data_IF_708254007315
#
_entry.id   IF_708254007315
#
_cell.length_a   1.000
_cell.length_b   1.000
_cell.length_c   1.000
_cell.angle_alpha   90.00
_cell.angle_beta   90.00
_cell.angle_gamma   90.00
#
_symmetry.space_group_name_H-M   'P 1'
#
loop_
_entity.id
_entity.type
_entity.pdbx_description
1 polymer ?
#
# COMPACT_ATOMS: atom_id res chain seq x y z
N UNK A 1 15.66 17.02 -22.57
CA UNK A 1 15.07 15.74 -23.34
C UNK A 1 15.65 14.61 -22.51
N UNK A 2 14.86 13.60 -22.12
CA UNK A 2 15.21 12.56 -21.45
C UNK A 2 15.87 11.82 -22.23
N UNK A 3 17.35 11.52 -21.59
CA UNK A 3 18.40 10.47 -22.73
C UNK A 3 17.77 9.30 -21.59
N UNK A 4 17.22 8.21 -22.67
CA UNK A 4 17.07 6.38 -22.17
C UNK A 4 18.66 5.94 -22.46
N UNK A 5 19.13 5.46 -21.87
CA UNK A 5 20.34 4.16 -21.45
C UNK A 5 20.28 3.13 -22.20
N UNK A 6 21.71 2.87 -22.82
CA UNK A 6 20.61 1.80 -24.02
C UNK A 6 21.15 0.14 -22.69
N UNK A 7 21.72 0.60 -21.73
CA UNK A 7 21.50 -0.71 -21.22
C UNK A 7 21.57 -0.66 -19.89
N UNK A 8 21.46 -1.08 -18.71
CA UNK A 8 21.03 -0.95 -17.03
C UNK A 8 20.59 -2.57 -16.71
N UNK A 9 21.66 -3.01 -15.92
CA UNK A 9 21.64 -4.19 -14.97
C UNK A 9 20.21 -4.32 -14.45
N UNK A 10 19.66 -3.45 -13.58
CA UNK A 10 18.24 -3.39 -13.17
C UNK A 10 17.02 -2.35 -14.19
N UNK A 11 16.25 -2.82 -14.82
CA UNK A 11 15.35 -1.53 -15.25
C UNK A 11 14.10 -1.98 -14.61
N UNK A 12 13.83 -0.92 -13.16
CA UNK A 12 12.44 -1.06 -12.65
C UNK A 12 11.19 0.03 -13.59
N UNK A 13 10.18 -0.94 -13.65
CA UNK A 13 9.16 -0.08 -14.74
C UNK A 13 8.10 0.27 -13.73
N UNK A 14 7.82 1.47 -13.28
CA UNK A 14 6.56 2.61 -12.73
C UNK A 14 7.14 2.58 -11.52
N UNK A 15 7.26 4.17 -11.14
CA UNK A 15 7.82 4.92 -10.21
C UNK A 15 6.42 5.71 -9.04
N UNK A 16 5.85 4.41 -8.40
CA UNK A 16 5.17 4.31 -8.07
C UNK A 16 5.88 3.89 -6.60
N UNK A 17 5.25 3.67 -5.77
CA UNK A 17 5.48 3.34 -3.79
C UNK A 17 6.77 2.09 -4.34
N UNK A 18 6.10 1.09 -4.85
CA UNK A 18 6.50 -0.05 -5.21
C UNK A 18 7.94 -0.18 -5.92
N UNK A 19 7.75 0.97 -6.98
CA UNK A 19 9.32 1.30 -7.96
C UNK A 19 10.12 1.41 -7.21
N UNK A 20 9.68 2.40 -6.72
CA UNK A 20 10.96 3.96 -6.08
C UNK A 20 11.19 3.04 -4.74
N UNK A 21 10.78 1.91 -3.82
CA UNK A 21 10.76 1.38 -2.87
C UNK A 21 11.83 0.29 -3.06
N UNK A 22 11.60 -0.23 -4.11
CA UNK A 22 12.40 -1.26 -4.43
C UNK A 22 13.71 -0.95 -5.12
N UNK A 23 13.89 0.19 -5.95
CA UNK A 23 15.00 1.13 -6.19
C UNK A 23 16.28 1.32 -5.45
N UNK A 24 15.62 1.89 -4.12
CA UNK A 24 16.25 2.62 -3.22
C UNK A 24 16.75 1.32 -2.20
N UNK A 25 16.11 0.25 -2.12
CA UNK A 25 16.09 -0.95 -0.79
C UNK A 25 17.52 -1.65 -1.66
N UNK A 26 17.27 -1.56 -2.85
CA UNK A 26 18.46 -2.52 -4.09
C UNK A 26 19.31 -1.94 -4.01
N UNK A 27 19.24 -0.71 -4.04
CA UNK A 27 20.82 0.06 -4.21
C UNK A 27 21.55 0.13 -2.74
N UNK A 28 20.92 -0.16 -1.97
CA UNK A 28 21.32 -0.46 -0.76
C UNK A 28 22.07 -1.60 -0.35
N UNK A 29 21.37 -2.61 -0.65
CA UNK A 29 21.92 -3.87 -0.86
C UNK A 29 23.05 -4.04 -1.26
N UNK A 30 23.29 -3.62 -2.79
CA UNK A 30 24.13 -3.75 -3.75
C UNK A 30 25.37 -2.75 -3.11
N UNK A 31 25.26 -1.53 -2.82
CA UNK A 31 26.37 -1.18 -2.06
C UNK A 31 26.77 -1.78 -1.00
N UNK A 32 25.77 -2.47 0.03
CA UNK A 32 26.22 -3.08 1.21
C UNK A 32 27.20 -4.40 0.90
N UNK A 33 26.86 -4.98 -0.32
CA UNK A 33 27.59 -6.07 -0.51
C UNK A 33 28.06 -6.36 -1.35
N UNK A 34 28.75 -4.88 -1.85
CA UNK A 34 29.83 -4.71 -2.62
C UNK A 34 29.56 -5.21 -4.50
N UNK A 35 28.56 -5.52 -4.78
CA UNK A 35 28.10 -5.88 -6.24
C UNK A 35 27.63 -4.68 -6.84
N UNK A 36 27.69 -2.99 -6.58
CA UNK A 36 26.92 -2.43 -7.64
C UNK A 36 26.49 -1.59 -6.94
N UNK A 37 25.73 -0.46 -7.71
CA UNK A 37 25.15 0.73 -6.82
C UNK A 37 24.16 1.10 -7.23
N UNK A 38 23.12 2.33 -6.85
CA UNK A 38 21.95 2.82 -7.34
C UNK A 38 22.29 3.22 -8.81
N UNK A 39 23.66 3.38 -9.49
CA UNK A 39 23.91 3.44 -11.21
C UNK A 39 23.61 2.97 -11.43
N UNK A 40 24.03 1.31 -11.31
CA UNK A 40 23.07 0.56 -11.84
C UNK A 40 21.49 0.00 -11.89
N UNK A 41 20.92 0.76 -11.70
CA UNK A 41 19.40 0.89 -11.77
C UNK A 41 18.59 1.83 -12.48
N UNK A 42 17.80 1.78 -13.31
CA UNK A 42 16.91 2.69 -13.72
C UNK A 42 15.61 2.51 -14.00
N UNK A 43 14.97 3.53 -13.05
CA UNK A 43 13.85 3.44 -12.71
C UNK A 43 12.61 4.03 -14.17
N UNK A 44 11.74 3.91 -14.67
CA UNK A 44 11.04 4.18 -16.04
C UNK A 44 9.59 4.25 -15.52
N UNK A 45 9.09 5.54 -15.53
CA UNK A 45 7.34 6.13 -15.45
C UNK A 45 7.10 6.43 -16.71
N UNK A 46 6.04 5.91 -17.26
CA UNK A 46 5.06 6.82 -18.56
C UNK A 46 4.83 7.99 -18.46
N UNK A 47 4.72 8.82 -16.84
CA UNK A 47 3.97 9.73 -16.48
C UNK A 47 5.52 10.53 -15.92
N UNK A 48 5.30 10.56 -14.53
CA UNK A 48 6.03 10.93 -13.41
C UNK A 48 5.59 9.69 -12.03
N UNK A 49 6.57 10.53 -11.42
CA UNK A 49 6.57 9.55 -9.88
C UNK A 49 5.29 9.51 -9.21
N UNK A 50 4.48 8.49 -8.97
CA UNK A 50 3.69 8.60 -8.15
C UNK A 50 2.43 9.12 -9.04
N UNK A 51 2.12 9.34 -10.44
CA UNK A 51 1.01 9.22 -11.20
C UNK A 51 0.04 8.64 -11.25
N UNK A 52 0.35 7.41 -10.44
CA UNK A 52 -0.48 6.48 -10.38
C UNK A 52 -1.58 5.98 -8.86
N UNK A 53 -1.72 5.34 -8.50
CA UNK A 53 -2.33 4.39 -7.20
C UNK A 53 -1.64 5.54 -6.29
N UNK A 54 -0.19 5.41 -6.16
CA UNK A 54 0.30 5.37 -4.89
C UNK A 54 0.57 7.64 -4.83
N UNK A 55 -0.29 8.30 -5.65
CA UNK A 55 -0.47 9.84 -5.26
C UNK A 55 -1.54 9.87 -4.99
N UNK A 56 -2.75 9.37 -5.26
CA UNK A 56 -4.56 9.57 -4.80
C UNK A 56 -4.65 8.75 -3.76
N UNK A 57 -3.78 7.44 -3.13
CA UNK A 57 -4.34 6.82 -1.83
C UNK A 57 -4.39 7.86 -0.97
N UNK A 58 -5.10 6.99 0.09
CA UNK A 58 -5.37 7.78 1.56
C UNK A 58 -4.06 8.02 2.34
N UNK A 59 -2.95 6.99 2.05
CA UNK A 59 -1.99 7.24 3.06
C UNK A 59 -1.72 6.47 4.12
N UNK A 60 -3.11 6.05 4.53
CA UNK A 60 -3.13 5.31 5.80
C UNK A 60 -1.70 3.77 5.73
N UNK A 61 -0.79 4.00 7.06
CA UNK A 61 0.12 3.38 7.61
C UNK A 61 -0.41 2.29 8.57
N UNK A 62 -0.52 1.13 8.51
CA UNK A 62 -1.18 0.16 9.33
C UNK A 62 -0.91 -1.50 9.05
N UNK A 63 -0.86 -1.94 10.25
CA UNK A 63 -0.30 -3.74 10.05
C UNK A 63 -2.00 -4.29 10.10
N UNK A 64 -3.02 -3.55 10.17
CA UNK A 64 -4.42 -4.28 10.00
C UNK A 64 -4.93 -5.49 9.01
N UNK A 65 -4.40 -6.77 9.24
CA UNK A 65 -4.33 -7.54 8.25
C UNK A 65 -4.79 -8.84 8.34
N UNK A 66 -5.70 -10.02 7.99
CA UNK A 66 -5.96 -11.48 8.60
C UNK A 66 -5.17 -12.21 8.57
N UNK A 67 -3.89 -11.85 7.39
CA UNK A 67 -2.87 -12.75 7.17
C UNK A 67 -1.73 -12.24 7.83
N UNK A 68 -1.47 -13.25 8.68
CA UNK A 68 -0.49 -13.24 10.21
C UNK A 68 0.94 -13.27 9.56
N UNK A 69 1.31 -13.86 8.23
CA UNK A 69 2.15 -13.68 7.32
C UNK A 69 2.85 -12.11 7.10
N UNK A 70 2.22 -11.23 6.66
CA UNK A 70 2.39 -10.10 6.76
C UNK A 70 2.60 -8.82 7.78
N UNK A 71 2.71 -9.42 8.67
CA UNK A 71 2.76 -9.01 9.77
C UNK A 71 4.26 -8.51 10.67
N UNK A 72 5.25 -9.37 10.33
CA UNK A 72 6.65 -9.01 10.47
C UNK A 72 6.97 -8.28 9.37
N UNK A 73 6.56 -7.97 7.99
CA UNK A 73 6.88 -7.64 7.00
C UNK A 73 6.63 -5.71 6.90
N UNK A 74 5.52 -5.95 7.53
CA UNK A 74 4.72 -4.78 7.66
C UNK A 74 5.40 -3.96 9.24
N UNK A 75 5.94 -4.90 9.94
CA UNK A 75 6.36 -4.24 11.14
C UNK A 75 7.94 -3.31 10.54
N UNK A 76 8.56 -4.45 9.55
CA UNK A 76 9.78 -4.04 8.66
C UNK A 76 9.35 -2.03 8.16
N UNK A 77 7.97 -2.34 7.43
CA UNK A 77 8.01 -1.03 7.03
C UNK A 77 7.34 -0.17 7.69
N UNK A 78 7.04 -0.16 9.00
CA UNK A 78 6.67 1.08 9.67
C UNK A 78 7.85 1.19 10.14
N UNK A 79 8.96 0.66 10.70
CA UNK A 79 10.34 0.94 10.79
C UNK A 79 10.99 1.93 9.51
N UNK A 80 10.55 1.60 8.41
CA UNK A 80 11.21 2.37 7.19
C UNK A 80 10.76 3.69 7.37
N UNK A 81 9.19 4.28 7.81
CA UNK A 81 8.95 5.39 7.26
C UNK A 81 9.35 5.81 9.17
N UNK A 82 9.49 4.98 9.87
CA UNK A 82 10.15 5.92 11.00
C UNK A 82 11.32 6.55 11.03
N UNK A 83 12.20 5.71 10.05
CA UNK A 83 13.80 6.48 9.61
C UNK A 83 13.83 7.62 9.37
N UNK A 84 12.64 8.22 8.54
CA UNK A 84 12.83 9.50 7.83
C UNK A 84 11.28 9.96 8.12
N UNK A 85 10.68 10.73 8.82
CA UNK A 85 9.15 11.02 9.51
C UNK A 85 9.33 12.21 8.37
N UNK A 86 9.99 12.76 8.38
CA UNK A 86 8.94 14.25 7.91
C UNK A 86 9.82 14.57 6.50
N UNK A 87 10.73 13.37 5.79
CA UNK A 87 10.79 13.41 4.84
C UNK A 87 10.07 12.65 4.40
N UNK A 88 9.48 11.78 4.88
CA UNK A 88 8.09 10.85 4.09
C UNK A 88 6.77 11.56 4.30
N UNK A 89 6.83 12.47 5.69
CA UNK A 89 5.49 13.22 5.59
C UNK A 89 4.72 12.16 5.96
N UNK A 90 5.19 11.10 7.37
CA UNK A 90 4.35 10.32 7.99
C UNK A 90 4.31 10.76 9.72
N UNK A 91 2.94 10.48 10.05
CA UNK A 91 2.52 11.50 10.88
C UNK A 91 2.37 9.71 11.73
N UNK A 92 2.78 9.60 12.79
CA UNK A 92 2.58 8.56 13.85
C UNK A 92 1.37 9.04 15.18
N UNK A 93 0.21 9.04 14.03
CA UNK A 93 -0.83 9.00 15.13
C UNK A 93 -1.81 8.28 15.74
N UNK A 94 -1.38 6.43 15.54
CA UNK A 94 -1.90 5.87 15.66
C UNK A 94 -3.12 5.45 14.36
N UNK A 95 -3.46 3.71 14.65
CA UNK A 95 -4.45 3.79 13.71
C UNK A 95 -5.62 2.97 14.65
N UNK A 96 -6.80 3.20 14.75
CA UNK A 96 -8.16 1.90 15.26
C UNK A 96 -9.15 1.91 14.41
N UNK A 97 -8.96 0.42 14.90
CA UNK A 97 -10.31 -0.30 13.86
C UNK A 97 -11.28 -0.96 15.25
N UNK A 98 -12.34 -0.48 14.14
CA UNK A 98 -13.83 -0.40 15.45
C UNK A 98 -14.43 -1.78 14.70
N UNK A 99 -15.06 -2.83 15.34
CA UNK A 99 -15.59 -4.14 14.59
C UNK A 99 -16.92 -4.37 15.49
N UNK A 100 -17.68 -5.51 15.01
CA UNK A 100 -18.70 -5.54 16.08
C UNK A 100 -18.28 -7.10 17.33
N UNK A 101 -18.95 -7.42 17.78
CA UNK A 101 -18.94 -8.47 19.08
C UNK A 101 -18.75 -9.79 18.26
N UNK A 102 -18.65 -10.09 17.30
CA UNK A 102 -18.30 -11.26 16.36
C UNK A 102 -16.83 -11.28 16.26
N UNK A 103 -16.46 -10.21 16.02
CA UNK A 103 -14.88 -10.01 15.43
C UNK A 103 -14.00 -10.12 16.61
N UNK A 104 -14.32 -9.95 17.27
CA UNK A 104 -13.59 -10.36 18.65
C UNK A 104 -12.56 -11.34 18.59
N UNK A 105 -12.93 -12.35 18.45
CA UNK A 105 -11.71 -13.66 18.11
C UNK A 105 -10.53 -13.35 17.20
N UNK A 106 -11.05 -12.65 15.66
CA UNK A 106 -9.75 -12.18 15.01
C UNK A 106 -9.52 -11.19 15.57
N UNK A 107 -9.83 -9.87 16.10
CA UNK A 107 -8.95 -9.11 16.52
C UNK A 107 -8.19 -9.47 17.72
N UNK A 108 -8.48 -10.22 18.62
CA UNK A 108 -7.16 -10.71 19.78
C UNK A 108 -6.29 -11.62 18.61
N UNK A 109 -6.38 -12.50 17.82
CA UNK A 109 -5.84 -13.47 17.25
C UNK A 109 -4.99 -12.54 16.50
N UNK A 110 -5.35 -11.00 15.62
CA UNK A 110 -4.56 -10.59 15.17
C UNK A 110 -3.72 -10.11 16.16
N UNK A 111 -3.82 -9.20 17.40
CA UNK A 111 -3.03 -8.19 18.32
C UNK A 111 -1.96 -9.11 18.27
N UNK A 112 -2.55 -10.31 18.78
CA UNK A 112 -1.55 -11.56 19.37
C UNK A 112 -0.25 -11.66 18.53
N UNK A 113 -0.35 -11.72 16.84
CA UNK A 113 0.20 -12.20 16.02
C UNK A 113 1.25 -10.71 15.62
N UNK A 114 0.58 -9.26 15.88
CA UNK A 114 1.20 -8.52 15.57
C UNK A 114 2.43 -8.06 16.73
N UNK A 115 1.88 -8.30 18.02
CA UNK A 115 2.69 -8.45 19.18
C UNK A 115 3.95 -9.11 19.14
N UNK A 116 3.69 -10.27 18.77
CA UNK A 116 5.01 -11.42 18.78
C UNK A 116 6.02 -10.93 17.32
N UNK A 117 5.55 -10.21 16.21
CA UNK A 117 6.29 -9.39 15.74
C UNK A 117 6.60 -8.16 16.04
N UNK A 118 6.96 -7.79 17.25
CA UNK A 118 6.96 -6.59 18.13
C UNK A 118 6.15 -5.52 17.24
N UNK A 119 5.14 -5.30 17.03
CA UNK A 119 4.11 -4.34 16.37
C UNK A 119 3.12 -3.87 17.99
N UNK A 120 3.69 -3.16 18.74
CA UNK A 120 2.72 -2.81 19.80
C UNK A 120 1.08 -2.42 19.05
N UNK A 121 -0.05 -3.55 19.16
CA UNK A 121 -1.08 -2.38 18.99
C UNK A 121 -1.89 -3.63 20.39
N UNK A 122 -3.19 -2.34 20.84
CA UNK A 122 -4.17 -3.12 22.35
C UNK A 122 -5.14 -3.67 21.53
N UNK A 123 -6.08 -4.85 22.33
CA UNK A 123 -7.53 -5.12 21.73
C UNK A 123 -8.39 -4.54 22.58
N UNK A 124 -9.59 -4.13 22.53
CA UNK A 124 -10.43 -3.75 24.02
C UNK A 124 -11.63 -4.32 23.19
N UNK A 125 -12.40 -4.46 24.93
CA UNK A 125 -14.08 -5.20 24.37
C UNK A 125 -15.20 -4.77 25.24
N UNK A 126 -15.98 -4.47 24.52
CA UNK A 126 -17.06 -4.33 25.47
C UNK A 126 -17.53 -2.97 25.50
N UNK A 127 -17.35 -3.05 27.28
CA UNK A 127 -17.83 -1.58 27.54
C UNK A 127 -16.25 -0.95 27.45
N UNK A 128 -14.77 -1.34 27.68
CA UNK A 128 -13.86 -0.80 27.35
C UNK A 128 -13.67 0.02 26.05
N UNK A 129 -14.04 -0.95 25.27
CA UNK A 129 -14.04 -0.88 23.61
C UNK A 129 -15.29 0.77 23.58
N UNK A 130 -15.84 0.78 24.08
CA UNK A 130 -17.01 2.10 23.94
C UNK A 130 -16.25 3.02 25.06
N UNK A 131 -16.02 2.91 26.21
CA UNK A 131 -15.13 4.15 26.62
C UNK A 131 -13.69 4.63 25.94
N UNK A 132 -12.97 4.12 25.43
CA UNK A 132 -11.63 3.95 25.03
C UNK A 132 -12.06 4.65 23.32
N UNK A 133 -13.11 4.26 22.42
CA UNK A 133 -13.88 5.64 21.06
C UNK A 133 -14.37 6.55 22.09
N UNK A 134 -15.02 6.32 23.09
CA UNK A 134 -15.63 8.01 23.53
C UNK A 134 -14.83 9.04 24.37
N UNK A 135 -13.22 8.44 24.50
CA UNK A 135 -12.14 9.00 25.16
C UNK A 135 -11.69 10.04 23.83
N UNK A 136 -11.75 9.98 22.45
CA UNK A 136 -10.87 10.49 21.34
C UNK A 136 -12.26 11.46 20.62
N UNK A 137 -13.65 10.60 20.62
CA UNK A 137 -15.03 10.94 19.93
C UNK A 137 -16.34 10.92 21.08
N UNK A 138 -16.32 12.02 22.15
CA UNK A 138 -17.27 11.94 22.87
C UNK A 138 -18.79 11.21 22.38
N UNK A 139 -19.02 12.05 20.97
CA UNK A 139 -20.28 11.92 20.42
C UNK A 139 -20.35 10.70 19.68
N UNK A 140 -19.38 9.31 19.78
CA UNK A 140 -18.85 8.40 18.94
C UNK A 140 -20.50 7.88 19.11
N UNK A 141 -21.14 6.80 18.15
CA UNK A 141 -21.77 5.93 18.52
C UNK A 141 -21.71 4.81 18.76
N UNK A 142 -21.66 3.99 19.79
CA UNK A 142 -20.89 3.08 20.18
C UNK A 142 -21.96 1.91 20.39
N UNK A 143 -23.63 1.90 19.81
CA UNK A 143 -23.93 0.82 20.18
C UNK A 143 -23.49 -0.52 19.49
N UNK A 144 -23.17 -0.63 18.44
CA UNK A 144 -22.99 -2.11 17.53
C UNK A 144 -21.43 -1.79 18.08
N UNK A 145 -20.72 -1.33 18.32
CA UNK A 145 -19.11 -1.79 18.81
C UNK A 145 -19.04 -2.78 19.55
N UNK A 146 -18.37 -4.31 19.72
CA UNK A 146 -18.10 -5.05 20.18
C UNK A 146 -16.94 -5.19 20.45
N UNK A 147 -15.78 -4.86 19.67
CA UNK A 147 -14.50 -4.83 19.61
C UNK A 147 -13.58 -3.35 19.36
N UNK A 148 -12.67 -2.99 19.08
CA UNK A 148 -11.82 -1.83 19.10
C UNK A 148 -10.16 -2.72 19.11
N UNK A 149 -9.26 -2.38 18.06
CA UNK A 149 -7.82 -2.54 18.35
C UNK A 149 -6.91 -1.15 17.56
N UNK A 150 -6.07 -1.03 18.34
CA UNK A 150 -5.27 0.07 18.66
C UNK A 150 -4.35 -0.22 18.07
N UNK A 151 -3.41 0.26 17.03
CA UNK A 151 -2.40 0.49 16.28
C UNK A 151 -1.47 1.68 16.76
N UNK A 152 -0.82 1.19 17.81
CA UNK A 152 0.57 2.45 18.01
C UNK A 152 1.30 3.24 17.48
N UNK A 153 2.21 2.15 16.63
CA UNK A 153 3.18 2.89 15.90
C UNK A 153 2.40 2.84 14.25
N UNK A 154 1.02 2.96 13.87
CA UNK A 154 0.73 3.36 12.86
C UNK A 154 0.20 4.72 13.04
N UNK A 155 -0.20 5.24 11.45
CA UNK A 155 -0.52 6.75 11.06
C UNK A 155 -0.44 6.98 9.81
N UNK A 156 -0.39 7.94 9.43
CA UNK A 156 -0.43 8.57 7.80
C UNK A 156 0.34 9.10 7.17
N UNK A 157 0.83 8.52 5.78
CA UNK A 157 1.76 9.50 5.14
C UNK A 157 1.39 10.51 4.27
N UNK A 158 1.51 11.55 3.84
CA UNK A 158 1.20 12.66 3.01
C UNK A 158 1.93 11.82 1.73
N UNK A 159 0.94 10.96 1.09
CA UNK A 159 1.41 10.27 -0.41
C UNK A 159 2.51 11.09 -1.11
N UNK A 160 2.02 12.58 -1.45
CA UNK A 160 2.88 13.29 -2.54
C UNK A 160 4.18 13.50 -1.84
N UNK A 161 4.34 13.59 -0.80
CA UNK A 161 5.88 13.99 0.19
C UNK A 161 6.45 12.38 0.35
N UNK A 162 5.69 11.28 0.36
CA UNK A 162 6.48 10.25 0.57
C UNK A 162 6.87 9.69 -0.37
N UNK A 163 6.14 9.85 -2.05
CA UNK A 163 6.87 9.29 -3.15
C UNK A 163 7.99 10.85 -3.53
N UNK A 164 7.77 11.62 -3.09
CA UNK A 164 8.94 13.05 -3.20
C UNK A 164 10.06 11.99 -2.32
N UNK A 165 9.85 11.76 -1.05
CA UNK A 165 11.29 11.64 -0.31
C UNK A 165 11.81 10.26 -0.39
N UNK A 166 10.68 9.50 -1.47
CA UNK A 166 11.37 8.14 -1.90
C UNK A 166 12.30 8.01 -3.27
N UNK A 167 11.91 9.20 -3.58
CA UNK A 167 12.68 9.38 -5.22
C UNK A 167 13.87 10.45 -4.79
N UNK A 168 14.12 11.10 -4.00
CA UNK A 168 15.22 11.73 -3.27
C UNK A 168 15.99 10.49 -2.75
N UNK A 169 15.67 9.42 -1.85
CA UNK A 169 16.26 8.13 -1.26
C UNK A 169 17.26 8.04 -2.78
N UNK A 170 16.62 7.11 -3.14
CA UNK A 170 16.57 7.40 -5.05
C UNK A 170 17.91 7.66 -5.36
N UNK A 171 17.69 9.04 -5.71
CA UNK A 171 19.00 10.07 -6.01
C UNK A 171 20.10 9.97 -5.24
N UNK A 172 19.85 10.22 -3.63
CA UNK A 172 20.98 10.22 -3.10
C UNK A 172 22.19 8.99 -3.27
N UNK A 173 21.18 7.50 -3.76
CA UNK A 173 22.14 6.36 -3.68
C UNK A 173 22.45 6.30 -5.54
N UNK A 174 22.19 7.35 -6.44
CA UNK A 174 22.76 7.55 -7.48
C UNK A 174 21.92 6.93 -8.64
N UNK A 175 20.43 6.28 -8.18
CA UNK A 175 19.53 5.86 -9.16
C UNK A 175 19.06 6.88 -9.83
N UNK A 176 18.73 6.45 -11.46
CA UNK A 176 18.15 7.14 -12.80
C UNK A 176 17.27 6.79 -12.65
N UNK A 177 15.96 8.14 -12.32
CA UNK A 177 14.44 8.03 -12.29
C UNK A 177 14.08 8.77 -13.93
N UNK A 178 13.63 7.70 -14.60
CA UNK A 178 13.33 8.88 -15.92
C UNK A 178 11.39 8.31 -16.12
N UNK A 179 10.96 9.89 -16.18
CA UNK A 179 9.48 10.52 -16.19
C UNK A 179 9.38 10.34 -17.98
N UNK A 180 8.13 10.16 -18.60
CA UNK A 180 7.83 10.20 -20.06
C UNK A 180 8.01 8.95 -20.75
N UNK A 181 8.46 7.85 -19.65
CA UNK A 181 9.23 6.90 -20.30
C UNK A 181 8.45 5.52 -20.55
N UNK A 182 7.46 5.51 -21.60
CA UNK A 182 5.99 4.01 -21.60
C UNK A 182 6.71 2.89 -21.99
N UNK A 183 6.95 2.00 -21.63
CA UNK A 183 7.36 0.37 -21.64
C UNK A 183 6.32 -0.53 -22.39
N UNK A 184 6.58 -0.60 -23.99
CA UNK A 184 5.90 -0.88 -24.96
C UNK A 184 5.79 -2.90 -25.24
N UNK A 185 6.72 -2.78 -25.11
CA UNK A 185 7.11 -4.12 -25.29
C UNK A 185 8.15 -5.05 -24.37
N UNK A 186 8.54 -6.35 -25.16
CA UNK A 186 9.57 -7.06 -24.35
C UNK A 186 10.23 -7.75 -24.52
N UNK A 187 11.73 -8.37 -25.30
CA UNK A 187 12.44 -9.62 -25.57
C UNK A 187 12.87 -10.11 -24.71
N UNK A 188 12.37 -11.35 -24.54
CA UNK A 188 12.38 -12.71 -23.52
C UNK A 188 13.12 -13.40 -24.53
N UNK A 189 14.39 -13.99 -23.52
CA UNK A 189 15.45 -14.66 -24.40
C UNK A 189 15.83 -15.72 -22.98
N UNK A 190 15.63 -17.03 -23.40
CA UNK A 190 15.35 -18.00 -22.70
C UNK A 190 15.02 -18.04 -21.21
N UNK A 191 13.69 -17.58 -21.70
CA UNK A 191 12.55 -17.49 -20.32
C UNK A 191 12.55 -16.23 -19.52
N UNK A 192 13.59 -15.03 -19.78
CA UNK A 192 14.28 -13.75 -18.81
C UNK A 192 13.69 -12.68 -20.03
N UNK A 193 13.24 -11.98 -19.28
CA UNK A 193 13.37 -10.15 -20.03
C UNK A 193 15.00 -9.95 -19.98
N UNK A 194 15.34 -9.48 -21.40
CA UNK A 194 16.62 -9.42 -21.47
C UNK A 194 16.54 -7.66 -22.08
N UNK A 195 15.55 -7.37 -22.75
CA UNK A 195 15.24 -5.84 -23.31
C UNK A 195 14.31 -5.49 -23.08
N UNK A 196 13.39 -4.23 -22.67
CA UNK A 196 12.50 -3.64 -22.92
C UNK A 196 12.06 -2.53 -24.04
N UNK A 197 11.31 -2.30 -24.88
CA UNK A 197 11.10 -1.35 -25.59
C UNK A 197 9.88 -0.38 -24.93
N UNK A 198 10.65 0.93 -25.40
CA UNK A 198 9.81 1.74 -24.93
C UNK A 198 9.42 3.08 -26.25
N UNK A 199 8.55 4.20 -25.46
CA UNK A 199 8.27 5.18 -26.93
C UNK A 199 9.38 6.09 -26.92
N UNK A 200 10.65 6.04 -26.19
CA UNK A 200 11.78 7.07 -26.88
C UNK A 200 13.23 5.73 -27.04
N UNK A 201 13.01 4.45 -27.55
CA UNK A 201 13.95 3.41 -28.00
C UNK A 201 14.12 2.32 -26.92
N UNK A 202 15.27 1.29 -27.23
CA UNK A 202 15.29 0.30 -26.24
C UNK A 202 16.34 0.32 -25.11
N UNK A 203 15.90 -0.43 -24.50
CA UNK A 203 16.78 -0.70 -22.98
C UNK A 203 17.57 -2.26 -22.73
N UNK A 204 18.17 -2.64 -22.70
CA UNK A 204 18.90 -4.13 -22.05
C UNK A 204 18.52 -3.57 -20.91
N UNK A 205 18.38 -5.10 -20.41
CA UNK A 205 18.73 -5.54 -19.32
C UNK A 205 19.07 -6.77 -18.08
N UNK A 206 19.84 -6.92 -16.86
CA UNK A 206 20.19 -8.43 -16.80
C UNK A 206 18.32 -8.92 -15.87
N UNK A 207 17.74 -7.93 -15.12
CA UNK A 207 16.98 -8.04 -14.36
C UNK A 207 15.62 -6.70 -14.92
N UNK A 208 14.64 -7.41 -15.49
CA UNK A 208 13.26 -6.44 -15.11
C UNK A 208 12.49 -6.52 -14.08
N UNK A 209 12.12 -5.47 -13.34
CA UNK A 209 11.05 -5.51 -12.19
C UNK A 209 9.95 -4.84 -12.78
N UNK A 210 9.08 -5.58 -12.30
CA UNK A 210 7.37 -4.80 -12.80
C UNK A 210 6.64 -4.13 -12.19
N UNK A 211 6.62 -3.12 -11.90
CA UNK A 211 6.13 -2.22 -10.70
C UNK A 211 5.05 -1.34 -11.51
N UNK A 212 4.36 -1.87 -12.11
CA UNK A 212 3.03 -1.05 -13.34
C UNK A 212 1.39 -1.22 -12.45
N UNK A 213 1.43 -1.12 -11.27
CA UNK A 213 0.47 -1.21 -10.14
C UNK A 213 -0.73 -1.60 -10.86
N UNK A 214 -2.26 -0.85 -11.56
CA UNK A 214 -3.18 -0.92 -11.76
C UNK A 214 -2.92 -1.61 -13.46
N UNK A 215 -1.62 -1.18 -14.26
CA UNK A 215 -1.39 -1.57 -15.34
C UNK A 215 -0.66 -2.91 -15.50
N UNK A 216 -0.55 -3.76 -14.49
CA UNK A 216 0.05 -4.67 -14.43
C UNK A 216 -0.66 -6.03 -15.73
N UNK A 217 -1.81 -6.10 -15.86
CA UNK A 217 -2.76 -6.84 -16.58
C UNK A 217 -2.00 -6.83 -18.00
N UNK A 218 -2.18 -5.37 -18.37
CA UNK A 218 -1.65 -5.26 -20.23
C UNK A 218 -0.10 -5.82 -20.08
N UNK A 219 0.85 -5.72 -19.33
CA UNK A 219 1.99 -5.97 -19.51
C UNK A 219 2.34 -8.07 -19.19
N UNK A 220 1.50 -8.39 -18.04
CA UNK A 220 0.92 -9.63 -18.58
C UNK A 220 0.77 -10.43 -19.43
N UNK A 221 -0.49 -10.11 -20.17
CA UNK A 221 -0.27 -10.30 -21.31
C UNK A 221 0.78 -9.87 -22.41
N UNK A 222 1.34 -9.02 -22.32
CA UNK A 222 2.21 -8.97 -23.57
C UNK A 222 3.74 -9.58 -23.55
N UNK A 223 3.51 -9.95 -22.28
CA UNK A 223 4.44 -11.43 -21.77
C UNK A 223 4.08 -13.09 -21.80
N UNK A 224 3.12 -13.04 -22.58
CA UNK A 224 2.11 -14.04 -23.20
C UNK A 224 1.65 -15.22 -22.08
N UNK A 225 1.65 -14.46 -20.63
CA UNK A 225 1.42 -15.64 -19.70
C UNK A 225 0.11 -15.33 -19.44
N UNK A 226 -0.60 -16.73 -18.95
CA UNK A 226 -2.22 -16.65 -18.21
C UNK A 226 -2.67 -16.03 -18.00
N UNK A 227 -3.91 -15.29 -17.76
CA UNK A 227 -4.92 -14.74 -17.35
C UNK A 227 -5.46 -15.44 -16.12
N UNK A 228 -5.00 -16.86 -16.19
CA UNK A 228 -6.12 -17.18 -15.06
C UNK A 228 -5.18 -18.00 -13.91
N UNK A 229 -5.58 -18.71 -12.38
CA UNK A 229 -4.59 -18.98 -11.74
C UNK A 229 -5.63 -20.41 -11.34
N UNK A 230 -5.15 -21.31 -11.38
CA UNK A 230 -5.98 -22.39 -10.32
C UNK A 230 -5.31 -21.83 -9.04
N UNK A 231 -6.28 -21.70 -8.00
CA UNK A 231 -6.30 -21.41 -6.19
C UNK A 231 -6.63 -22.74 -6.00
N UNK A 232 -6.03 -23.21 -4.83
CA UNK A 232 -6.56 -24.21 -3.58
C UNK A 232 -7.15 -23.67 -2.81
N UNK A 233 -8.06 -24.02 -2.17
CA UNK A 233 -8.78 -23.75 -1.02
C UNK A 233 -8.24 -24.62 0.31
N UNK A 234 -8.51 -23.36 1.58
CA UNK A 234 -8.32 -24.71 2.76
C UNK A 234 -8.90 -26.01 2.78
N UNK A 235 -10.35 -26.07 2.12
CA UNK A 235 -10.97 -27.20 2.43
C UNK A 235 -10.53 -28.10 1.30
N UNK A 236 -9.23 -28.12 0.74
CA UNK A 236 -9.13 -28.79 -0.47
C UNK A 236 -9.64 -28.69 -2.01
N UNK A 237 -10.60 -27.98 -2.41
CA UNK A 237 -11.32 -27.39 -3.31
C UNK A 237 -10.57 -26.55 -4.07
N UNK A 238 -10.43 -26.49 -5.59
CA UNK A 238 -9.83 -25.54 -6.36
C UNK A 238 -10.80 -24.92 -7.38
N UNK A 239 -10.52 -23.88 -7.44
CA UNK A 239 -11.55 -22.71 -8.38
C UNK A 239 -10.32 -21.79 -9.77
N UNK A 240 -10.49 -21.94 -10.45
CA UNK A 240 -9.71 -21.09 -11.73
C UNK A 240 -10.60 -19.79 -11.32
N UNK A 241 -9.04 -18.86 -11.53
CA UNK A 241 -9.79 -17.12 -10.80
C UNK A 241 -8.67 -16.74 -12.01
N UNK A 242 -9.42 -15.34 -12.10
CA UNK A 242 -8.72 -14.58 -12.92
C UNK A 242 -7.47 -13.80 -12.25
N UNK A 243 -6.36 -13.88 -12.48
CA UNK A 243 -5.15 -13.04 -12.54
C UNK A 243 -5.45 -11.86 -12.21
N UNK A 244 -6.36 -11.10 -12.66
CA UNK A 244 -6.27 -10.00 -12.61
C UNK A 244 -7.90 -9.00 -12.49
N UNK A 245 -7.90 -9.31 -11.39
CA UNK A 245 -10.00 -8.45 -10.85
C UNK A 245 -9.58 -6.98 -10.99
N UNK A 246 -10.05 -6.08 -11.66
CA UNK A 246 -10.15 -4.58 -11.66
C UNK A 246 -11.32 -4.78 -10.51
N UNK A 247 -11.13 -3.73 -9.28
CA UNK A 247 -11.82 -2.81 -8.52
C UNK A 247 -11.88 -1.64 -9.22
N UNK A 248 -12.97 -0.85 -9.50
CA UNK A 248 -13.11 0.38 -9.90
C UNK A 248 -13.64 0.78 -8.30
N UNK A 249 -12.74 1.72 -8.12
CA UNK A 249 -13.02 2.76 -6.71
C UNK A 249 -13.62 3.85 -7.37
N UNK A 250 -15.04 4.02 -6.70
CA UNK A 250 -15.61 5.06 -6.62
C UNK A 250 -15.09 6.02 -5.20
N UNK A 251 -14.27 6.91 -5.19
CA UNK A 251 -13.62 7.63 -4.22
C UNK A 251 -14.71 8.90 -4.20
N UNK A 252 -15.57 8.99 -3.01
CA UNK A 252 -15.99 10.31 -2.56
C UNK A 252 -14.89 11.43 -1.96
N UNK A 253 -14.71 12.42 -1.85
CA UNK A 253 -13.96 13.83 -1.49
C UNK A 253 -14.78 13.62 -0.17
N UNK A 254 -14.14 13.84 0.98
CA UNK A 254 -14.91 14.13 1.70
C UNK A 254 -13.83 15.78 1.80
N UNK A 255 -14.16 16.81 1.28
CA UNK A 255 -13.70 17.90 1.81
C UNK A 255 -13.63 18.65 3.35
N UNK A 256 -12.80 18.36 3.72
CA UNK A 256 -12.22 19.54 5.48
C UNK A 256 -12.24 20.95 5.55
N UNK A 257 -13.03 21.71 5.46
CA UNK A 257 -12.09 23.53 5.56
C UNK A 257 -11.48 23.77 6.61
N UNK A 258 -11.42 22.44 7.72
CA UNK A 258 -10.62 22.54 8.94
C UNK A 258 -10.20 21.75 9.25
N UNK A 259 -8.76 21.85 9.62
CA UNK A 259 -8.30 20.62 10.22
C UNK A 259 -8.81 20.15 11.21
N UNK A 260 -9.45 18.70 11.28
CA UNK A 260 -10.31 18.22 12.57
C UNK A 260 -9.41 18.03 13.61
N UNK A 261 -9.53 18.03 14.93
CA UNK A 261 -9.21 17.57 16.17
C UNK A 261 -9.77 16.81 16.62
N UNK A 262 -9.32 15.65 17.70
CA UNK A 262 -10.20 15.33 18.22
C UNK A 262 -10.18 15.74 19.67
N UNK A 263 -10.60 15.23 21.07
CA UNK A 263 -11.63 16.01 21.97
C UNK A 263 -9.88 16.45 23.03
N UNK A 264 -8.90 16.11 22.76
CA UNK A 264 -7.72 15.92 23.35
C UNK A 264 -6.88 17.40 22.50
N UNK A 265 -7.53 17.85 21.35
CA UNK A 265 -6.44 19.58 20.28
C UNK A 265 -6.13 18.25 19.70
N UNK A 266 -5.75 17.50 19.28
CA UNK A 266 -4.84 16.33 18.53
C UNK A 266 -5.17 16.54 17.48
N UNK A 267 -4.34 15.99 16.57
CA UNK A 267 -4.71 15.55 15.48
C UNK A 267 -5.42 13.97 15.56
N UNK A 268 -6.50 13.28 15.07
CA UNK A 268 -7.06 12.09 15.63
C UNK A 268 -6.10 11.14 14.84
N UNK A 269 -6.29 10.04 15.46
CA UNK A 269 -5.79 8.51 15.11
C UNK A 269 -6.54 8.16 13.94
N UNK A 270 -5.82 7.78 12.80
CA UNK A 270 -6.81 7.10 11.89
C UNK A 270 -7.64 6.31 12.27
N UNK A 271 -8.56 6.38 12.23
CA UNK A 271 -10.02 5.18 12.17
C UNK A 271 -10.75 4.67 10.92
N UNK A 272 -10.81 3.67 11.41
CA UNK A 272 -11.88 2.56 10.88
C UNK A 272 -13.06 1.83 10.92
N UNK A 273 -13.52 1.95 10.48
CA UNK A 273 -15.31 1.45 10.83
C UNK A 273 -15.44 -0.04 10.41
N UNK A 274 -15.32 -1.12 10.63
CA UNK A 274 -16.15 -2.25 9.67
C UNK A 274 -17.06 -2.50 10.37
N UNK A 275 -18.80 -2.85 9.95
CA UNK A 275 -19.89 -2.68 10.40
C UNK A 275 -20.44 -4.04 9.28
N UNK A 276 -20.39 -4.97 9.51
CA UNK A 276 -20.56 -6.10 8.82
C UNK A 276 -21.99 -6.42 8.48
N UNK A 277 -23.22 -5.72 9.37
CA UNK A 277 -24.58 -5.70 9.53
C UNK A 277 -25.19 -4.48 9.36
N UNK A 278 -24.61 -3.61 9.01
CA UNK A 278 -24.95 -1.98 9.05
C UNK A 278 -25.36 -1.73 7.23
N UNK A 279 -26.49 -1.94 6.81
CA UNK A 279 -26.89 -1.53 5.44
C UNK A 279 -26.42 -0.08 5.07
N UNK A 280 -26.07 0.03 4.29
CA UNK A 280 -25.85 1.66 3.29
C UNK A 280 -26.71 1.81 2.69
N UNK A 281 -27.45 2.64 2.65
CA UNK A 281 -28.79 3.21 1.66
C UNK A 281 -27.89 4.56 1.17
N UNK A 282 -28.99 4.31 -0.11
CA UNK A 282 -28.79 5.35 -0.77
C UNK A 282 -30.05 6.14 -0.17
N UNK A 283 -29.70 7.21 -0.07
CA UNK A 283 -30.45 8.92 0.72
C UNK A 283 -31.63 8.91 -0.32
N UNK A 284 -31.27 9.14 -1.55
CA UNK A 284 -32.04 9.65 -3.11
C UNK A 284 -33.05 8.69 -3.22
N UNK A 285 -33.11 7.17 -3.16
CA UNK A 285 -33.60 6.17 -3.67
C UNK A 285 -34.30 5.27 -2.97
N UNK A 286 -33.27 5.76 -1.30
CA UNK A 286 -34.08 4.44 -0.38
C UNK A 286 -33.59 2.80 -0.91
N UNK A 287 -32.31 3.01 -1.72
CA UNK A 287 -32.31 1.64 -2.16
C UNK A 287 -30.75 0.89 -1.61
N UNK A 288 -30.91 -0.33 -0.91
CA UNK A 288 -29.66 -0.67 0.11
C UNK A 288 -28.55 -0.44 -1.50
N UNK A 289 -27.54 -0.41 -1.05
CA UNK A 289 -26.05 0.12 -1.49
C UNK A 289 -25.45 -1.34 -1.84
N UNK A 290 -25.26 -1.55 -0.06
CA UNK A 290 -24.30 -2.34 0.49
C UNK A 290 -24.98 -3.17 1.69
N UNK A 291 -24.23 -4.55 2.09
CA UNK A 291 -25.24 -4.77 3.28
C UNK A 291 -24.41 -4.66 4.86
N UNK A 292 -23.34 -3.65 4.17
CA UNK A 292 -22.16 -3.40 5.23
C UNK A 292 -21.29 -2.02 5.30
N UNK A 293 -21.10 -1.44 5.94
CA UNK A 293 -20.21 -0.17 6.13
C UNK A 293 -18.74 -0.50 6.55
N UNK A 294 -17.78 0.23 5.71
CA UNK A 294 -16.51 0.01 5.35
C UNK A 294 -16.15 1.75 5.15
N UNK A 295 -15.48 2.40 6.26
CA UNK A 295 -15.26 3.68 6.18
C UNK A 295 -13.97 3.79 6.53
N UNK A 296 -12.93 4.63 5.87
CA UNK A 296 -11.53 4.60 6.51
C UNK A 296 -11.36 6.17 6.91
#
# INVERSE_FOLDING_TARGET
MTVLPESKTYVISGAGIHGLSTAWHLAMELEARGKGSGKDIVVLDKTAPGAGASGIACGCVRNFYMTEALHPILRHSVDVWMEDPVRFGFQQVGYISVGEENQIADYERMTKSQNAAGYHSDVYTGKEAKDFLKGYWPDFNTDQVGVVLHERPSGYAGTRQAIAGLAEKCAQHGVQILAGVEVTGYDVTSGRISRLHTNLGDIACDVAVLCYGAWIGKHWEMLGKADTIEAKYLDGGTNTLDMWTYWRLLEGEVYIDQPYRDSRDLDPPVLHVEMMNTPVINEETGAEISDHLYVY
#
